data_IF_839494704912
#
_entry.id   IF_839494704912
#
_cell.length_a   1.000
_cell.length_b   1.000
_cell.length_c   1.000
_cell.angle_alpha   90.00
_cell.angle_beta   90.00
_cell.angle_gamma   90.00
#
_symmetry.space_group_name_H-M   'P 1'
#
loop_
_entity.id
_entity.type
_entity.pdbx_description
1 polymer ?
#
# COMPACT_ATOMS: atom_id res chain seq x y z
N UNK A 1 27.47 -45.73 36.55
CA UNK A 1 28.65 -44.64 35.93
C UNK A 1 27.57 -43.28 35.03
N UNK A 2 28.49 -42.62 35.05
CA UNK A 2 27.89 -40.97 36.29
C UNK A 2 27.31 -40.32 35.36
N UNK A 3 26.88 -39.18 36.25
CA UNK A 3 26.13 -37.71 36.26
C UNK A 3 27.02 -37.09 35.82
N UNK A 4 26.83 -36.05 35.45
CA UNK A 4 27.08 -34.55 34.99
C UNK A 4 26.03 -33.76 34.49
N UNK A 5 25.17 -32.97 35.29
CA UNK A 5 25.72 -31.87 35.58
C UNK A 5 25.23 -30.48 34.67
N UNK A 6 24.30 -29.66 35.58
CA UNK A 6 23.62 -28.42 35.31
C UNK A 6 24.56 -27.50 35.35
N UNK A 7 25.05 -26.42 34.68
CA UNK A 7 26.00 -25.02 34.72
C UNK A 7 25.68 -23.52 33.98
N UNK A 8 25.85 -22.49 34.20
CA UNK A 8 25.34 -21.42 34.57
C UNK A 8 26.29 -20.75 33.44
N UNK A 9 24.97 -19.68 33.26
CA UNK A 9 25.52 -18.20 32.41
C UNK A 9 27.37 -17.62 32.60
N UNK A 10 27.40 -17.43 31.73
CA UNK A 10 28.20 -15.88 31.45
C UNK A 10 27.68 -14.73 30.15
N UNK A 11 27.42 -13.56 30.46
CA UNK A 11 27.74 -12.26 29.75
C UNK A 11 28.79 -11.71 29.26
N UNK A 12 29.23 -11.38 28.20
CA UNK A 12 29.73 -10.52 28.86
C UNK A 12 29.33 -8.97 27.65
N UNK A 13 30.05 -7.96 28.01
CA UNK A 13 29.62 -6.58 28.08
C UNK A 13 30.27 -5.61 26.66
N UNK A 14 28.57 -5.30 26.16
CA UNK A 14 29.08 -3.94 25.05
C UNK A 14 29.81 -3.14 24.49
N UNK A 15 30.22 -3.62 23.36
CA UNK A 15 31.03 -2.22 22.67
C UNK A 15 29.99 -1.08 21.95
N UNK A 16 30.11 0.17 21.64
CA UNK A 16 29.88 1.04 21.17
C UNK A 16 30.24 0.99 19.69
N UNK A 17 30.05 1.06 18.79
CA UNK A 17 30.34 1.67 17.16
C UNK A 17 29.26 2.17 16.20
N UNK A 18 29.56 3.31 16.11
CA UNK A 18 28.86 4.33 15.08
C UNK A 18 27.57 4.26 14.57
N UNK A 19 26.78 5.16 14.30
CA UNK A 19 25.78 5.58 13.87
C UNK A 19 26.00 6.54 12.67
N UNK A 20 26.16 5.63 11.20
CA UNK A 20 26.31 6.25 9.92
C UNK A 20 24.64 6.97 9.65
N UNK A 21 24.67 8.26 9.44
CA UNK A 21 23.43 8.53 9.31
C UNK A 21 22.58 8.42 7.95
N UNK A 22 21.79 7.28 7.91
CA UNK A 22 21.04 6.79 6.77
C UNK A 22 20.44 7.90 6.39
N UNK A 23 20.99 8.49 4.91
CA UNK A 23 19.47 9.47 4.19
C UNK A 23 18.40 8.90 4.36
N UNK A 24 17.10 9.27 4.75
CA UNK A 24 16.15 8.79 4.60
C UNK A 24 15.53 9.69 2.95
N UNK A 25 15.70 8.73 1.84
CA UNK A 25 15.15 9.27 0.75
C UNK A 25 13.66 9.19 1.10
N UNK A 26 12.75 10.59 0.87
CA UNK A 26 11.86 11.20 0.83
C UNK A 26 10.66 10.69 -0.24
N UNK A 27 10.06 9.46 -0.53
CA UNK A 27 9.33 9.39 -1.72
C UNK A 27 7.92 9.62 -1.76
N UNK A 28 7.81 10.95 -2.29
CA UNK A 28 6.13 11.26 -2.68
C UNK A 28 6.27 10.21 -4.36
N UNK A 29 4.86 9.56 -3.67
CA UNK A 29 4.07 9.34 -4.81
C UNK A 29 4.41 10.04 -6.51
N UNK A 30 3.60 11.10 -6.40
CA UNK A 30 3.87 11.76 -7.09
C UNK A 30 5.13 12.25 -8.31
N UNK A 31 6.46 11.96 -7.52
CA UNK A 31 7.23 12.97 -8.06
C UNK A 31 8.34 12.08 -8.91
N UNK A 32 7.15 10.66 -9.50
CA UNK A 32 8.26 9.73 -10.60
C UNK A 32 7.69 10.15 -12.43
N UNK A 33 7.16 10.88 -12.66
CA UNK A 33 5.96 10.99 -14.25
C UNK A 33 7.00 12.27 -14.47
N UNK A 34 8.02 12.76 -14.32
CA UNK A 34 8.48 13.95 -15.28
C UNK A 34 10.23 13.58 -15.36
N UNK A 35 10.93 12.60 -15.26
CA UNK A 35 11.91 12.62 -15.77
C UNK A 35 12.08 11.58 -17.09
N UNK A 36 11.48 12.72 -18.22
CA UNK A 36 11.86 12.21 -19.66
C UNK A 36 13.04 12.60 -20.13
N UNK A 37 14.29 11.81 -19.72
CA UNK A 37 15.87 11.59 -19.92
C UNK A 37 15.94 11.33 -21.70
N UNK A 38 15.88 12.52 -22.50
CA UNK A 38 16.24 12.69 -23.67
C UNK A 38 17.44 12.63 -24.07
N UNK A 39 18.28 11.75 -24.07
CA UNK A 39 19.68 11.63 -24.73
C UNK A 39 19.97 12.79 -25.95
N UNK A 40 20.87 13.59 -26.29
CA UNK A 40 21.28 14.34 -27.01
C UNK A 40 22.66 15.12 -26.57
N UNK A 41 23.52 14.21 -27.42
CA UNK A 41 24.77 14.86 -27.65
C UNK A 41 25.18 16.13 -27.96
N UNK A 42 25.79 17.03 -27.31
CA UNK A 42 27.30 17.57 -28.19
C UNK A 42 27.95 18.35 -26.92
N UNK A 43 29.31 18.84 -27.73
CA UNK A 43 30.65 18.81 -26.86
C UNK A 43 30.33 20.48 -27.01
N UNK A 44 31.37 21.39 -25.73
CA UNK A 44 32.10 22.85 -26.17
C UNK A 44 31.46 23.64 -25.19
N UNK A 45 32.89 24.22 -24.67
CA UNK A 45 33.24 25.29 -23.93
C UNK A 45 32.52 26.39 -23.65
N UNK A 46 33.19 26.46 -22.30
CA UNK A 46 33.46 27.81 -21.64
C UNK A 46 33.84 28.97 -22.52
N UNK A 47 33.02 30.14 -21.96
CA UNK A 47 33.74 31.20 -21.60
C UNK A 47 32.86 32.52 -21.34
N UNK A 48 33.01 33.57 -20.37
CA UNK A 48 32.48 34.64 -19.87
C UNK A 48 31.77 35.56 -20.51
N UNK A 49 30.89 36.04 -19.80
CA UNK A 49 30.94 37.30 -19.32
C UNK A 49 29.65 37.76 -18.69
N UNK A 50 29.57 38.44 -17.88
CA UNK A 50 28.67 39.76 -17.42
C UNK A 50 28.54 40.29 -17.77
N UNK A 51 26.94 40.68 -17.60
CA UNK A 51 26.60 42.26 -18.38
C UNK A 51 24.93 42.41 -17.90
N UNK A 52 24.82 43.35 -17.17
CA UNK A 52 23.75 44.02 -16.26
C UNK A 52 23.22 44.63 -17.29
N UNK A 53 22.30 44.32 -17.45
CA UNK A 53 21.21 45.13 -18.24
C UNK A 53 20.04 46.22 -17.64
N UNK A 54 20.44 47.64 -17.14
CA UNK A 54 19.18 48.34 -16.54
C UNK A 54 18.52 48.95 -17.80
N UNK A 55 17.33 48.53 -17.70
CA UNK A 55 16.13 49.33 -18.72
C UNK A 55 15.52 50.46 -18.05
N UNK A 56 15.55 51.55 -18.66
CA UNK A 56 14.85 52.56 -18.14
C UNK A 56 13.60 52.47 -18.65
N UNK A 57 12.55 52.56 -18.79
CA UNK A 57 11.31 52.92 -18.69
C UNK A 57 10.88 54.29 -18.66
N UNK A 58 10.95 55.00 -20.07
CA UNK A 58 9.94 56.16 -20.40
C UNK A 58 8.58 56.27 -20.90
N UNK A 59 8.16 56.73 -19.75
CA UNK A 59 6.37 56.88 -19.66
C UNK A 59 5.26 57.48 -21.29
N UNK A 60 4.32 56.76 -21.61
CA UNK A 60 3.47 56.95 -22.34
C UNK A 60 1.82 56.67 -22.13
N UNK A 61 1.27 56.91 -21.78
CA UNK A 61 0.00 57.63 -21.39
C UNK A 61 -0.82 56.41 -22.32
N UNK A 62 -2.13 56.61 -21.14
CA UNK A 62 -3.25 55.58 -20.56
C UNK A 62 -3.71 55.03 -21.95
N UNK A 63 -4.41 53.81 -22.44
CA UNK A 63 -5.85 53.39 -23.11
C UNK A 63 -6.33 51.84 -22.75
N UNK A 64 -7.37 51.54 -21.88
CA UNK A 64 -8.33 50.79 -22.20
C UNK A 64 -7.66 49.38 -22.33
N UNK A 65 -7.86 48.35 -21.74
CA UNK A 65 -8.41 46.79 -21.95
C UNK A 65 -8.38 46.36 -20.64
N UNK A 66 -8.92 46.36 -19.58
CA UNK A 66 -9.31 45.43 -18.83
C UNK A 66 -10.32 44.16 -19.05
N UNK A 67 -9.58 43.40 -19.25
CA UNK A 67 -10.80 41.97 -19.88
C UNK A 67 -9.82 40.80 -19.32
N UNK A 68 -10.53 40.46 -17.72
CA UNK A 68 -10.77 38.92 -17.34
C UNK A 68 -9.05 38.45 -17.89
N UNK A 69 -8.36 38.35 -16.87
CA UNK A 69 -7.77 36.75 -16.67
C UNK A 69 -7.95 36.79 -15.41
N UNK A 70 -9.55 36.04 -15.30
CA UNK A 70 -9.89 35.33 -14.57
C UNK A 70 -9.24 33.99 -14.40
N UNK A 71 -7.82 34.24 -14.02
CA UNK A 71 -7.09 32.76 -13.38
C UNK A 71 -8.26 32.04 -12.87
N UNK A 72 -7.92 30.88 -13.91
CA UNK A 72 -8.72 29.64 -13.79
C UNK A 72 -8.10 28.79 -12.94
N UNK A 73 -7.94 29.07 -11.09
CA UNK A 73 -7.30 28.06 -10.46
C UNK A 73 -7.60 26.88 -10.86
N UNK A 74 -6.10 26.07 -11.16
CA UNK A 74 -6.59 24.85 -11.51
C UNK A 74 -7.36 24.26 -10.77
N UNK A 75 -8.54 22.93 -11.26
CA UNK A 75 -9.15 22.62 -9.93
C UNK A 75 -8.41 21.79 -9.22
N UNK A 76 -8.78 22.20 -7.83
CA UNK A 76 -7.91 21.63 -6.41
C UNK A 76 -8.62 19.76 -6.82
N UNK A 77 -7.64 19.16 -6.93
CA UNK A 77 -7.53 17.75 -7.24
C UNK A 77 -8.90 16.88 -6.17
N UNK A 78 -9.95 16.47 -6.84
CA UNK A 78 -11.06 16.11 -6.01
C UNK A 78 -10.53 15.02 -5.23
N UNK A 79 -11.00 14.70 -3.88
CA UNK A 79 -10.24 13.74 -2.47
C UNK A 79 -10.05 12.63 -3.13
N UNK A 80 -9.17 12.02 -3.71
CA UNK A 80 -8.24 10.89 -3.97
C UNK A 80 -9.92 9.78 -3.66
N UNK A 81 -10.76 9.51 -4.49
CA UNK A 81 -11.77 8.12 -3.53
C UNK A 81 -10.83 6.82 -3.64
N UNK A 82 -11.05 6.43 -2.09
CA UNK A 82 -10.84 5.60 -1.99
C UNK A 82 -11.47 4.26 -1.85
N UNK A 83 -11.11 3.15 -2.86
CA UNK A 83 -12.08 1.91 -3.08
C UNK A 83 -12.07 0.98 -1.98
N UNK A 84 -12.64 -0.03 -1.67
CA UNK A 84 -12.29 -1.28 -0.86
C UNK A 84 -12.72 -2.40 -1.50
N UNK A 85 -12.02 -3.55 -1.05
CA UNK A 85 -13.00 -4.56 -2.01
C UNK A 85 -14.05 -5.16 -1.79
N UNK A 86 -15.45 -5.33 -1.97
CA UNK A 86 -16.18 -6.03 -1.66
C UNK A 86 -16.62 -6.96 -0.58
N UNK A 87 -16.69 -6.52 0.44
CA UNK A 87 -17.46 -7.28 1.40
C UNK A 87 -18.35 -6.97 2.31
N UNK A 88 -19.26 -8.12 3.08
CA UNK A 88 -20.16 -7.72 3.94
C UNK A 88 -19.70 -8.75 5.37
N UNK A 89 -20.48 -8.02 6.41
CA UNK A 89 -20.43 -7.79 7.69
C UNK A 89 -21.39 -9.12 7.62
N UNK A 90 -21.47 -10.15 8.08
CA UNK A 90 -21.51 -11.47 8.77
C UNK A 90 -22.39 -11.25 10.27
N UNK A 91 -21.61 -11.34 11.19
CA UNK A 91 -21.29 -11.17 12.87
C UNK A 91 -20.67 -10.20 13.19
N UNK A 92 -21.07 -9.28 14.46
CA UNK A 92 -19.82 -8.85 14.75
C UNK A 92 -19.94 -8.89 16.68
N UNK A 93 -19.13 -9.42 17.15
CA UNK A 93 -18.41 -9.31 18.23
C UNK A 93 -17.89 -8.19 19.31
N UNK A 94 -17.54 -8.45 20.57
CA UNK A 94 -16.94 -7.36 21.17
C UNK A 94 -15.36 -7.68 20.59
N UNK A 95 -15.18 -9.17 19.99
CA UNK A 95 -13.43 -9.56 19.99
C UNK A 95 -13.16 -9.53 18.69
N UNK A 96 -14.10 -9.93 17.26
CA UNK A 96 -14.12 -10.23 16.22
C UNK A 96 -15.03 -10.29 15.13
N UNK A 97 -15.05 -9.50 14.13
CA UNK A 97 -16.27 -9.59 12.69
C UNK A 97 -15.93 -11.05 11.91
N UNK A 98 -16.82 -11.47 11.75
CA UNK A 98 -17.09 -12.60 10.42
C UNK A 98 -17.30 -11.44 8.95
N UNK A 99 -16.99 -11.65 7.95
CA UNK A 99 -16.87 -10.66 7.12
C UNK A 99 -17.15 -11.93 5.88
N UNK A 100 -17.75 -11.56 4.50
CA UNK A 100 -18.24 -12.45 3.88
C UNK A 100 -17.12 -11.56 2.76
N UNK A 101 -16.08 -11.96 1.75
CA UNK A 101 -15.59 -10.94 0.53
C UNK A 101 -16.46 -12.09 -0.41
N UNK A 102 -16.91 -10.63 -1.64
CA UNK A 102 -16.95 -11.33 -2.26
C UNK A 102 -16.22 -11.79 -3.52
N UNK A 103 -16.20 -12.36 -4.76
CA UNK A 103 -15.39 -12.34 -5.70
C UNK A 103 -14.47 -11.28 -6.32
N UNK A 104 -13.31 -10.89 -6.03
CA UNK A 104 -12.94 -9.55 -6.52
C UNK A 104 -11.28 -10.02 -6.90
N UNK A 105 -10.96 -8.88 -8.24
CA UNK A 105 -9.55 -9.41 -8.80
C UNK A 105 -8.24 -8.48 -8.05
N UNK A 106 -7.73 -8.78 -7.99
CA UNK A 106 -6.43 -8.58 -7.02
C UNK A 106 -5.13 -8.48 -7.96
N UNK A 107 -3.91 -7.30 -7.23
CA UNK A 107 -2.66 -7.69 -7.90
C UNK A 107 -1.86 -7.92 -6.73
N UNK A 108 -1.02 -9.13 -7.37
CA UNK A 108 -0.11 -9.35 -5.78
C UNK A 108 1.37 -9.60 -6.46
N UNK A 109 2.55 -9.59 -5.51
CA UNK A 109 3.56 -9.46 -5.22
C UNK A 109 4.55 -10.38 -4.85
N UNK A 110 5.39 -11.21 -4.14
CA UNK A 110 6.29 -11.89 -3.48
C UNK A 110 7.13 -10.40 -2.84
N UNK A 111 7.44 -10.48 -1.40
CA UNK A 111 8.24 -9.38 -1.15
C UNK A 111 9.12 -9.74 0.27
N UNK A 112 10.49 -9.45 -0.02
CA UNK A 112 11.34 -9.32 1.48
C UNK A 112 11.19 -8.01 2.19
N UNK A 113 11.35 -7.03 1.34
CA UNK A 113 11.24 -5.74 2.00
C UNK A 113 9.97 -5.23 1.88
N UNK A 114 8.98 -4.54 2.78
CA UNK A 114 7.60 -4.01 2.57
C UNK A 114 7.70 -2.84 1.30
N UNK A 115 9.21 -2.20 1.29
CA UNK A 115 8.97 -0.93 0.37
C UNK A 115 9.11 -1.37 -1.11
N UNK A 116 9.23 -2.28 -1.62
CA UNK A 116 9.59 -3.30 -2.90
C UNK A 116 7.77 -3.57 -2.85
N UNK A 117 7.47 -4.15 -2.13
CA UNK A 117 6.24 -4.40 -1.94
C UNK A 117 4.97 -3.32 -2.57
N UNK A 118 5.47 -2.37 -2.12
CA UNK A 118 4.24 -1.22 -2.08
C UNK A 118 4.80 -0.82 -3.67
N UNK A 119 5.92 -0.58 -3.89
CA UNK A 119 6.68 0.18 -4.86
C UNK A 119 6.31 -0.41 -6.59
N UNK A 120 6.34 -1.98 -5.96
CA UNK A 120 5.40 -2.84 -7.24
C UNK A 120 4.35 -2.50 -7.42
N UNK A 121 3.29 -2.81 -6.45
CA UNK A 121 1.71 -2.78 -6.66
C UNK A 121 1.67 -0.86 -6.72
N UNK A 122 2.25 -0.61 -6.31
CA UNK A 122 1.97 1.32 -6.67
C UNK A 122 1.99 1.30 -7.61
N UNK A 123 3.49 1.12 -8.58
CA UNK A 123 3.51 1.41 -9.79
C UNK A 123 2.69 0.66 -10.71
N UNK A 124 1.89 -0.45 -10.57
CA UNK A 124 0.49 -0.85 -11.55
C UNK A 124 -0.45 0.06 -11.42
N UNK A 125 -0.99 0.46 -10.40
CA UNK A 125 -1.57 1.68 -10.02
C UNK A 125 -1.59 2.65 -10.94
N UNK A 126 -0.71 3.23 -10.66
CA UNK A 126 0.04 4.46 -11.54
C UNK A 126 0.12 4.16 -12.72
N UNK A 127 0.02 3.27 -13.82
CA UNK A 127 0.02 3.07 -15.26
C UNK A 127 0.76 2.26 -15.62
N UNK A 128 1.79 1.83 -14.51
CA UNK A 128 2.92 0.66 -15.01
C UNK A 128 1.87 -0.83 -15.60
N UNK A 129 1.09 -0.65 -16.50
CA UNK A 129 -0.17 -2.08 -16.77
C UNK A 129 0.05 -1.98 -18.34
N UNK A 130 -0.08 -2.79 -18.91
CA UNK A 130 -0.34 -3.24 -20.19
C UNK A 130 -1.51 -2.02 -20.84
N UNK A 131 -2.50 -1.85 -20.53
CA UNK A 131 -3.32 -0.62 -20.74
C UNK A 131 -2.56 1.07 -20.55
N UNK A 132 -1.22 1.39 -19.57
CA UNK A 132 -1.29 2.16 -19.38
C UNK A 132 -2.02 3.49 -18.46
N UNK A 133 -2.96 2.53 -17.83
CA UNK A 133 -3.92 2.83 -17.23
C UNK A 133 -3.89 3.26 -16.12
N UNK A 134 -4.38 4.81 -15.22
CA UNK A 134 -4.20 4.90 -13.87
C UNK A 134 -5.43 4.45 -13.31
N UNK A 135 -5.26 3.42 -12.20
CA UNK A 135 -6.17 2.92 -11.13
C UNK A 135 -6.64 3.45 -10.04
N UNK A 136 -7.82 3.64 -9.45
CA UNK A 136 -8.49 4.01 -8.64
C UNK A 136 -7.46 3.86 -6.93
N UNK A 137 -7.24 5.21 -6.23
CA UNK A 137 -6.36 4.21 -4.84
C UNK A 137 -6.93 3.17 -4.14
N UNK A 138 -6.97 2.04 -3.71
CA UNK A 138 -7.94 0.98 -2.59
C UNK A 138 -7.10 0.84 -1.50
N UNK A 139 -7.46 0.53 -0.36
CA UNK A 139 -7.35 0.01 0.71
C UNK A 139 -8.05 -1.09 0.93
N UNK A 140 -7.72 -1.99 1.98
CA UNK A 140 -6.35 -2.17 2.92
C UNK A 140 -5.30 -2.31 2.05
N UNK A 141 -4.30 -2.25 1.71
CA UNK A 141 -3.15 -3.16 1.47
C UNK A 141 -3.13 -4.35 2.10
N UNK A 142 -3.26 -5.40 1.48
CA UNK A 142 -3.25 -6.49 2.34
C UNK A 142 -2.32 -7.24 2.21
N UNK A 143 -1.46 -7.95 3.53
CA UNK A 143 0.10 -8.89 3.48
C UNK A 143 -0.42 -10.12 3.71
N UNK A 144 -0.18 -11.45 2.78
CA UNK A 144 -0.20 -12.78 3.14
C UNK A 144 1.02 -13.47 3.14
N UNK A 145 1.29 -13.79 5.13
CA UNK A 145 2.15 -14.53 5.45
C UNK A 145 2.10 -16.26 5.22
N UNK A 146 2.61 -17.04 5.10
CA UNK A 146 2.83 -18.62 5.22
C UNK A 146 4.31 -18.90 6.12
N UNK A 147 4.27 -19.01 7.27
CA UNK A 147 5.47 -19.61 8.10
C UNK A 147 6.07 -20.40 7.52
N UNK A 148 4.84 -21.68 7.10
CA UNK A 148 5.52 -22.83 6.52
C UNK A 148 6.80 -23.09 5.91
N UNK A 149 6.66 -22.31 4.56
CA UNK A 149 6.89 -22.08 3.32
C UNK A 149 8.21 -20.17 3.54
N UNK A 150 8.05 -19.49 4.62
CA UNK A 150 8.60 -18.45 4.79
C UNK A 150 8.02 -17.34 3.96
N UNK A 151 6.80 -17.50 2.57
CA UNK A 151 6.66 -16.97 1.88
C UNK A 151 5.61 -15.71 2.33
N UNK A 152 6.03 -13.99 1.68
CA UNK A 152 5.00 -12.78 2.15
C UNK A 152 4.88 -12.73 0.69
N UNK A 153 3.92 -12.19 0.86
CA UNK A 153 2.88 -11.81 -0.69
C UNK A 153 2.22 -10.66 0.13
N UNK A 154 1.96 -9.24 -0.90
CA UNK A 154 1.53 -8.53 -0.26
C UNK A 154 0.18 -8.06 -1.95
N UNK A 155 -1.02 -7.76 -1.76
CA UNK A 155 -1.90 -7.76 -1.98
C UNK A 155 -2.62 -6.22 -2.69
N UNK A 156 -3.40 -5.92 -3.39
CA UNK A 156 -4.37 -4.75 -3.81
C UNK A 156 -5.05 -5.17 -4.64
N UNK A 157 -6.02 -5.04 -3.92
CA UNK A 157 -7.47 -4.65 -4.81
C UNK A 157 -7.55 -3.77 -5.87
N UNK A 158 -7.79 -4.67 -7.18
CA UNK A 158 -8.19 -3.75 -7.99
C UNK A 158 -9.58 -3.24 -8.58
N UNK A 159 -10.10 -1.94 -8.43
CA UNK A 159 -11.20 -1.10 -8.60
C UNK A 159 -10.89 -0.69 -9.73
N UNK A 160 -12.08 0.54 -9.93
CA UNK A 160 -12.29 1.01 -11.12
C UNK A 160 -10.82 2.09 -11.92
N UNK A 161 -10.96 2.29 -13.12
CA UNK A 161 -9.85 3.02 -13.60
C UNK A 161 -10.07 4.56 -13.02
N UNK A 162 -8.94 5.35 -13.20
CA UNK A 162 -8.91 6.89 -12.83
C UNK A 162 -9.74 7.55 -13.75
N UNK A 163 -10.67 8.51 -13.07
CA UNK A 163 -12.04 8.67 -13.98
C UNK A 163 -13.18 8.19 -14.30
N UNK A 164 -13.23 7.19 -14.12
CA UNK A 164 -14.48 6.30 -13.56
C UNK A 164 -15.22 6.40 -12.76
N UNK A 165 -16.54 6.34 -11.98
CA UNK A 165 -16.93 6.28 -11.22
C UNK A 165 -16.57 4.83 -10.25
N UNK A 166 -16.19 5.16 -9.07
CA UNK A 166 -16.18 4.08 -8.16
C UNK A 166 -17.50 2.72 -7.87
N UNK A 167 -16.62 1.28 -8.00
CA UNK A 167 -17.90 0.45 -8.24
C UNK A 167 -19.13 0.82 -7.27
N UNK A 168 -18.59 1.35 -5.96
CA UNK A 168 -20.05 1.26 -4.69
C UNK A 168 -20.16 2.21 -5.27
N UNK A 169 -19.95 3.09 -6.01
CA UNK A 169 -21.27 4.08 -6.37
C UNK A 169 -21.89 4.18 -7.33
N UNK A 170 -21.93 2.21 -8.18
CA UNK A 170 -22.85 2.13 -9.13
C UNK A 170 -24.26 1.01 -8.94
N UNK A 171 -25.08 1.62 -9.21
CA UNK A 171 -26.34 0.82 -9.00
C UNK A 171 -26.19 -0.76 -8.98
N UNK A 172 -25.45 -1.19 -9.84
CA UNK A 172 -24.95 -2.67 -9.51
C UNK A 172 -23.67 -2.92 -9.40
N UNK A 173 -22.72 -2.84 -8.09
CA UNK A 173 -21.48 -3.00 -7.96
C UNK A 173 -21.18 -3.97 -8.42
N UNK A 174 -20.18 -4.31 -9.89
CA UNK A 174 -19.68 -5.47 -10.37
C UNK A 174 -18.30 -5.38 -10.49
N UNK A 175 -17.45 -6.48 -9.95
CA UNK A 175 -16.11 -6.38 -9.95
C UNK A 175 -15.84 -5.89 -11.50
N UNK A 176 -14.61 -5.24 -11.76
CA UNK A 176 -13.74 -4.91 -12.79
C UNK A 176 -13.54 -6.30 -13.57
N UNK A 177 -14.53 -6.49 -14.95
CA UNK A 177 -14.00 -7.50 -15.63
C UNK A 177 -12.99 -8.04 -16.45
N UNK A 178 -12.23 -6.61 -16.68
CA UNK A 178 -10.96 -6.95 -17.41
C UNK A 178 -10.00 -5.75 -17.06
N UNK A 179 -9.98 -5.79 -15.29
CA UNK A 179 -8.35 -5.35 -15.30
C UNK A 179 -7.15 -5.63 -16.29
N UNK A 180 -6.26 -4.54 -16.23
CA UNK A 180 -5.04 -4.40 -16.97
C UNK A 180 -4.55 -5.18 -16.70
N UNK A 181 -3.29 -6.03 -17.34
CA UNK A 181 -2.15 -7.05 -17.26
C UNK A 181 -1.63 -6.49 -16.28
N UNK A 182 -0.32 -6.96 -16.01
CA UNK A 182 0.91 -6.46 -15.01
C UNK A 182 1.92 -6.70 -16.16
N UNK A 183 2.60 -5.39 -16.48
CA UNK A 183 3.87 -5.70 -17.33
C UNK A 183 5.07 -6.32 -16.52
N UNK A 184 4.91 -5.69 -15.10
CA UNK A 184 6.05 -6.37 -14.37
C UNK A 184 5.72 -8.41 -14.34
N UNK A 185 7.60 -9.06 -14.07
CA UNK A 185 7.06 -10.18 -14.14
C UNK A 185 7.19 -10.60 -12.77
N UNK A 186 7.33 -9.78 -11.54
CA UNK A 186 6.95 -10.02 -10.46
C UNK A 186 5.35 -9.57 -9.78
N UNK A 187 4.50 -8.87 -11.01
CA UNK A 187 3.55 -9.24 -10.22
C UNK A 187 2.55 -9.65 -11.28
N UNK A 188 1.61 -10.21 -10.50
CA UNK A 188 0.17 -10.95 -10.77
C UNK A 188 -1.29 -10.79 -10.72
N UNK A 189 -1.25 -11.09 -11.54
CA UNK A 189 -2.99 -10.41 -11.44
C UNK A 189 -4.11 -11.65 -11.32
N UNK A 190 -4.28 -11.94 -9.90
CA UNK A 190 -5.38 -12.80 -10.09
C UNK A 190 -6.82 -12.61 -9.21
N UNK A 191 -7.31 -13.41 -9.04
CA UNK A 191 -8.64 -13.65 -8.46
C UNK A 191 -9.02 -13.98 -7.03
N UNK A 192 -9.28 -13.90 -5.77
CA UNK A 192 -9.83 -14.27 -5.05
C UNK A 192 -11.58 -13.50 -4.18
N UNK A 193 -11.50 -13.73 -2.72
CA UNK A 193 -12.51 -13.80 -2.36
C UNK A 193 -13.26 -15.33 -1.95
N UNK A 194 -14.65 -14.85 -2.35
CA UNK A 194 -16.28 -15.86 -2.23
C UNK A 194 -15.62 -16.65 -0.44
N UNK A 195 -14.95 -16.00 0.15
CA UNK A 195 -14.83 -16.42 1.56
C UNK A 195 -14.91 -15.94 2.64
N UNK A 196 -15.65 -16.72 3.91
CA UNK A 196 -16.18 -16.41 4.97
C UNK A 196 -14.67 -15.78 5.94
N UNK A 197 -14.45 -14.72 6.56
CA UNK A 197 -13.15 -14.38 6.88
C UNK A 197 -13.58 -14.08 8.70
N UNK A 198 -13.01 -14.50 9.31
CA UNK A 198 -12.68 -13.46 11.06
C UNK A 198 -11.42 -12.95 10.59
N UNK A 199 -11.95 -11.17 11.51
CA UNK A 199 -11.19 -9.90 11.53
C UNK A 199 -11.68 -9.52 12.55
N UNK A 200 -9.51 -9.40 13.23
CA UNK A 200 -9.61 -8.79 14.44
C UNK A 200 -8.97 -7.03 14.11
N UNK A 201 -9.68 -6.15 14.29
CA UNK A 201 -9.07 -5.22 14.49
C UNK A 201 -8.40 -4.61 15.44
N UNK A 202 -6.50 -3.90 15.29
CA UNK A 202 -6.37 -3.36 16.45
C UNK A 202 -5.69 -2.22 15.76
N UNK A 203 -5.06 -1.13 16.42
CA UNK A 203 -4.47 -0.30 16.12
C UNK A 203 -2.59 -0.39 16.82
N UNK A 204 -2.16 0.58 16.40
CA UNK A 204 -0.37 0.86 16.47
C UNK A 204 0.14 0.45 15.16
N UNK A 205 1.54 0.18 15.87
CA UNK A 205 2.47 -0.39 14.38
C UNK A 205 2.55 -1.75 14.31
N UNK A 206 2.06 -2.25 13.12
CA UNK A 206 2.01 -3.85 12.87
C UNK A 206 3.23 -4.25 13.21
N UNK A 207 3.97 -4.77 14.16
CA UNK A 207 5.04 -4.92 14.46
C UNK A 207 4.89 -6.89 14.39
N UNK A 208 5.81 -7.43 13.86
CA UNK A 208 5.66 -8.99 14.25
C UNK A 208 5.20 -9.38 15.63
N UNK A 209 5.59 -9.43 16.38
CA UNK A 209 5.32 -9.39 17.79
C UNK A 209 3.53 -9.20 18.10
N UNK A 210 3.01 -7.93 17.54
CA UNK A 210 2.01 -7.52 18.25
C UNK A 210 0.83 -7.93 16.91
N UNK A 211 1.41 -7.92 15.97
CA UNK A 211 0.30 -8.97 14.82
C UNK A 211 0.53 -10.53 15.40
N UNK A 212 1.46 -11.59 15.82
CA UNK A 212 1.43 -12.84 16.35
C UNK A 212 0.10 -12.83 17.62
N UNK A 213 0.34 -11.60 18.64
CA UNK A 213 -0.25 -11.51 19.59
C UNK A 213 -1.95 -11.13 19.14
N UNK A 214 -2.74 -10.46 18.21
CA UNK A 214 -3.80 -10.40 17.60
C UNK A 214 -4.49 -11.57 17.15
N UNK A 215 -3.41 -12.16 16.45
CA UNK A 215 -3.62 -13.31 15.61
C UNK A 215 -3.92 -14.63 17.03
N UNK A 216 -3.72 -14.85 17.81
CA UNK A 216 -3.76 -15.86 18.96
C UNK A 216 -4.79 -15.32 19.45
N UNK A 217 -5.22 -14.16 20.03
CA UNK A 217 -6.44 -13.79 20.55
C UNK A 217 -7.65 -13.67 19.86
N UNK A 218 -7.79 -13.85 18.31
CA UNK A 218 -8.57 -13.99 17.38
C UNK A 218 -9.04 -15.57 17.32
N UNK A 219 -7.95 -16.37 17.36
CA UNK A 219 -7.78 -17.85 17.26
C UNK A 219 -8.37 -18.05 18.28
N UNK A 220 -8.56 -17.84 19.69
CA UNK A 220 -8.69 -18.04 20.82
C UNK A 220 -10.34 -18.21 21.17
N UNK A 221 -10.72 -16.61 20.43
CA UNK A 221 -11.95 -15.75 20.55
C UNK A 221 -12.67 -16.86 19.43
N UNK A 222 -12.66 -17.38 18.66
CA UNK A 222 -12.70 -18.27 17.49
C UNK A 222 -13.45 -19.85 18.12
N UNK A 223 -12.14 -20.15 18.77
CA UNK A 223 -12.20 -21.67 19.95
C UNK A 223 -13.53 -21.55 20.55
N UNK A 224 -14.03 -20.47 21.46
CA UNK A 224 -14.19 -20.54 22.17
C UNK A 224 -16.20 -20.11 21.88
N UNK A 225 -16.18 -19.76 20.63
CA UNK A 225 -17.15 -19.92 19.77
C UNK A 225 -17.66 -20.92 18.84
N UNK A 226 -16.96 -21.72 18.88
CA UNK A 226 -16.40 -23.22 17.89
C UNK A 226 -16.47 -23.12 16.30
N UNK A 227 -16.11 -21.76 16.55
CA UNK A 227 -15.99 -21.50 14.96
C UNK A 227 -14.33 -22.30 14.53
N UNK A 228 -14.29 -22.65 13.25
CA UNK A 228 -13.25 -23.45 13.10
C UNK A 228 -12.27 -22.78 12.11
N UNK A 229 -10.99 -23.02 11.93
CA UNK A 229 -10.40 -21.95 10.94
C UNK A 229 -10.16 -23.00 9.91
N UNK A 230 -9.95 -22.00 8.77
CA UNK A 230 -9.64 -22.61 6.98
C UNK A 230 -8.14 -23.38 6.76
N UNK A 231 -8.52 -24.31 6.21
CA UNK A 231 -7.24 -25.31 5.69
C UNK A 231 -5.46 -24.27 6.34
N UNK A 232 -6.13 -23.65 5.63
CA UNK A 232 -4.42 -22.68 5.21
C UNK A 232 -4.15 -22.09 6.48
N UNK A 233 -5.32 -21.53 7.31
CA UNK A 233 -4.90 -20.86 8.59
C UNK A 233 -4.41 -21.66 9.82
N UNK A 234 -5.10 -23.15 9.58
CA UNK A 234 -4.42 -24.30 10.36
C UNK A 234 -3.36 -24.51 10.38
N UNK A 235 -2.79 -24.43 9.35
CA UNK A 235 -1.31 -24.84 8.57
C UNK A 235 -0.55 -23.40 9.00
N UNK A 236 -0.92 -22.40 9.69
CA UNK A 236 -0.76 -20.67 10.32
C UNK A 236 -0.50 -20.22 9.48
N UNK A 237 -1.18 -19.96 8.24
CA UNK A 237 -1.09 -18.79 7.70
C UNK A 237 -2.35 -18.28 7.51
N UNK A 238 -2.20 -16.88 7.78
CA UNK A 238 -2.97 -15.20 8.06
C UNK A 238 -2.69 -14.02 7.24
N UNK A 239 -3.61 -13.24 7.17
CA UNK A 239 -3.77 -12.31 6.64
C UNK A 239 -3.51 -11.03 7.30
N UNK A 240 -2.33 -10.01 6.94
CA UNK A 240 -2.30 -8.27 8.16
C UNK A 240 -3.25 -7.39 6.94
N UNK A 241 -4.18 -6.67 7.81
CA UNK A 241 -4.58 -5.76 6.30
C UNK A 241 -3.87 -4.65 7.10
N UNK A 242 -3.54 -3.76 6.47
CA UNK A 242 -2.96 -1.91 6.90
C UNK A 242 -3.74 -1.15 5.79
N UNK A 243 -4.89 0.00 7.26
CA UNK A 243 -5.29 0.94 6.24
C UNK A 243 -3.75 2.32 6.48
N UNK A 244 -4.54 3.19 5.39
CA UNK A 244 -4.27 4.41 6.05
C UNK A 244 -2.91 4.88 4.74
N UNK A 245 -2.13 5.88 4.88
CA UNK A 245 -0.86 6.39 3.62
C UNK A 245 0.08 5.52 4.66
N UNK A 246 0.79 4.70 3.44
CA UNK A 246 2.45 4.30 4.12
C UNK A 246 3.43 5.09 5.05
N UNK A 247 3.47 6.56 4.53
CA UNK A 247 4.30 7.49 5.61
C UNK A 247 3.63 8.39 6.27
N UNK A 248 2.35 7.76 6.63
CA UNK A 248 1.78 8.75 7.96
C UNK A 248 2.48 8.39 9.38
N UNK A 249 2.73 9.22 10.32
CA UNK A 249 3.16 8.49 11.69
C UNK A 249 1.71 8.56 12.54
N UNK A 250 0.74 8.73 12.28
CA UNK A 250 -0.75 8.53 12.95
C UNK A 250 -0.97 7.02 13.26
N UNK A 251 -1.32 6.85 14.01
CA UNK A 251 -2.17 5.61 14.71
C UNK A 251 -2.82 5.23 13.68
N UNK A 252 -2.07 3.74 13.42
CA UNK A 252 -2.98 3.10 11.86
C UNK A 252 -4.21 2.26 12.18
N UNK A 253 -5.08 1.83 11.92
CA UNK A 253 -5.87 0.66 12.13
C UNK A 253 -5.37 -0.14 11.01
N UNK A 254 -5.15 -1.57 11.89
CA UNK A 254 -4.91 -2.72 10.86
C UNK A 254 -5.41 -4.09 11.60
N UNK A 255 -5.58 -4.89 10.63
CA UNK A 255 -6.68 -5.98 10.70
C UNK A 255 -5.68 -7.24 10.92
N UNK A 256 -5.94 -7.99 11.61
CA UNK A 256 -5.54 -9.54 11.17
C UNK A 256 -6.76 -10.29 10.80
N UNK A 257 -6.64 -10.70 9.32
CA UNK A 257 -7.81 -11.47 9.10
C UNK A 257 -7.38 -12.98 8.84
N UNK A 258 -8.12 -14.03 9.40
CA UNK A 258 -8.40 -15.44 9.18
C UNK A 258 -9.56 -16.34 8.31
N UNK A 259 -9.03 -16.99 7.29
CA UNK A 259 -10.41 -17.68 6.97
C UNK A 259 -10.77 -18.42 7.50
N UNK A 260 -12.19 -18.70 7.82
CA UNK A 260 -13.27 -19.82 8.64
C UNK A 260 -13.74 -20.67 7.68
N UNK A 261 -14.03 -21.78 8.52
CA UNK A 261 -15.64 -22.66 7.69
C UNK A 261 -16.31 -22.54 9.29
N UNK A 262 -17.71 -22.31 8.35
CA UNK A 262 -18.55 -22.31 9.15
C UNK A 262 -19.55 -23.61 8.89
#
# INVERSE_FOLDING_TARGET
MPAVSLSSRSTPCIRRGQRKASRVFYYRFRDFAQSGMQLRSSLQHSSRSNSILVCRASGGVLGGLKKALQGKSKPKPSADIIEFPPCRLLKQTDDYELRMYDVYPFVTTPYERRDEGYLALGSYMEGRNADSAKMNLTQPIMMRYEPVTGLKTMQLYVGSKQGDPPASQLSKPEPLQHPPLPVDTFVSLEVGGGEVVAVRAFQGQATESNTQQQRLHLIKALELDGITLGLAERAGMFRLAQYGPINSLSVRKNEVILTVQL
#
